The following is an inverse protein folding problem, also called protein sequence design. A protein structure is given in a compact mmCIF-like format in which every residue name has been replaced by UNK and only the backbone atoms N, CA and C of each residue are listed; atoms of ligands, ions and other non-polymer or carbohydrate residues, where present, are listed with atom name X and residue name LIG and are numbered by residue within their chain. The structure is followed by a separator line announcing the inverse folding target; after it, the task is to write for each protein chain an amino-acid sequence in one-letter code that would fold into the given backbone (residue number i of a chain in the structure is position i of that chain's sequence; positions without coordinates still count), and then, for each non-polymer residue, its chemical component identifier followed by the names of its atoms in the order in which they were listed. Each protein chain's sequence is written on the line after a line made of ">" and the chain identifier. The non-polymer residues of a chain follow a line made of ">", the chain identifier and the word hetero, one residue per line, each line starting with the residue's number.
data_IF_200241063266
#
_entry.id   IF_200241063266
#
_cell.length_a   1.000
_cell.length_b   1.000
_cell.length_c   1.000
_cell.angle_alpha   90.00
_cell.angle_beta   90.00
_cell.angle_gamma   90.00
#
_symmetry.space_group_name_H-M   'P 1'
#
loop_
_entity.id
_entity.type
_entity.pdbx_description
1 polymer ?
#
# COMPACT_ATOMS: atom_id res chain seq x y z
N UNK A 1 -1.59 12.58 -8.33
CA UNK A 1 -2.60 11.99 -8.80
C UNK A 1 -2.32 10.17 -9.06
N UNK A 2 -3.20 9.62 -8.56
CA UNK A 2 -3.41 8.14 -8.65
C UNK A 2 -4.14 7.53 -9.23
N UNK A 3 -3.63 6.69 -10.69
CA UNK A 3 -4.95 6.06 -11.37
C UNK A 3 -5.12 4.43 -10.78
N UNK A 4 -5.84 3.85 -10.84
CA UNK A 4 -6.32 2.63 -9.88
C UNK A 4 -6.59 1.47 -11.29
N UNK A 5 -6.85 2.56 -12.36
CA UNK A 5 -6.93 1.11 -13.32
C UNK A 5 -5.74 0.29 -14.24
N UNK A 6 -4.34 1.72 -13.89
CA UNK A 6 -3.15 1.68 -14.49
C UNK A 6 -2.45 1.11 -13.44
N UNK A 7 -2.89 1.32 -12.17
CA UNK A 7 -1.81 1.46 -10.74
C UNK A 7 -0.51 2.60 -10.87
N UNK A 8 -0.82 3.76 -11.47
CA UNK A 8 0.17 4.69 -12.08
C UNK A 8 0.08 5.42 -11.31
N UNK A 9 1.00 6.24 -10.45
CA UNK A 9 0.86 6.99 -9.37
C UNK A 9 2.08 8.40 -9.44
N UNK A 10 1.60 9.49 -9.60
CA UNK A 10 2.44 10.55 -9.92
C UNK A 10 2.18 11.67 -8.98
N UNK A 11 3.39 12.32 -8.67
CA UNK A 11 3.68 13.61 -7.44
C UNK A 11 4.47 14.62 -8.37
N UNK A 12 3.00 16.36 -8.50
CA UNK A 12 3.68 17.48 -9.11
C UNK A 12 3.81 17.06 -10.65
N UNK A 13 3.05 16.24 -11.38
CA UNK A 13 3.97 15.88 -12.50
C UNK A 13 4.69 14.43 -12.71
N UNK A 14 5.52 14.24 -11.72
CA UNK A 14 6.45 13.41 -11.78
C UNK A 14 5.76 12.05 -11.62
N UNK A 15 6.31 11.12 -12.44
CA UNK A 15 6.07 9.56 -12.13
C UNK A 15 6.40 9.07 -10.78
N UNK A 16 6.15 8.36 -10.48
CA UNK A 16 6.40 7.53 -9.27
C UNK A 16 6.49 6.41 -9.11
N UNK A 17 7.19 5.40 -9.43
CA UNK A 17 7.55 3.91 -9.38
C UNK A 17 7.04 3.31 -7.80
N UNK A 18 6.11 2.49 -8.04
CA UNK A 18 5.80 1.76 -6.44
C UNK A 18 5.84 0.59 -6.76
N UNK A 19 6.06 -0.20 -5.89
CA UNK A 19 5.59 -1.58 -5.45
C UNK A 19 4.63 -1.93 -5.31
N UNK A 20 3.76 -3.12 -5.51
CA UNK A 20 2.27 -2.91 -5.15
C UNK A 20 2.30 -3.23 -3.61
N UNK A 21 2.99 -3.40 -2.45
CA UNK A 21 2.53 -2.46 -1.63
C UNK A 21 2.62 -1.32 -0.99
N UNK A 22 3.73 -0.80 -1.67
CA UNK A 22 3.79 0.55 -1.63
C UNK A 22 2.51 1.51 -2.21
N UNK A 23 2.07 1.11 -3.28
CA UNK A 23 0.78 1.46 -3.94
C UNK A 23 -0.18 1.58 -2.95
N UNK A 24 -0.58 0.25 -2.10
CA UNK A 24 -1.61 -0.46 -1.21
C UNK A 24 -1.80 0.50 -0.44
N UNK A 25 -0.44 0.98 0.17
CA UNK A 25 -0.36 1.48 1.48
C UNK A 25 -0.53 3.06 0.63
N UNK A 26 -0.58 3.61 -0.10
CA UNK A 26 -0.65 4.99 -0.10
C UNK A 26 -2.35 5.13 -0.72
N UNK A 27 -2.93 4.06 -1.20
CA UNK A 27 -4.03 4.28 -1.41
C UNK A 27 -5.08 3.89 -0.21
N UNK A 28 -4.46 3.20 0.77
CA UNK A 28 -5.48 2.66 1.82
C UNK A 28 -5.21 4.60 2.78
N UNK A 29 -4.12 4.87 2.56
CA UNK A 29 -4.12 6.11 3.09
C UNK A 29 -4.59 7.77 2.80
N UNK A 30 -4.85 7.20 1.10
CA UNK A 30 -5.81 8.33 0.46
C UNK A 30 -7.21 7.98 1.00
N UNK A 31 -7.60 6.88 0.66
CA UNK A 31 -9.14 6.34 0.86
C UNK A 31 -9.50 7.26 2.29
N UNK A 32 -8.05 6.97 3.56
CA UNK A 32 -8.71 7.14 5.06
C UNK A 32 -8.73 8.88 5.19
N UNK A 33 -8.57 9.39 4.20
CA UNK A 33 -9.30 11.07 3.77
C UNK A 33 -8.11 11.62 4.96
N UNK A 34 -7.30 11.56 5.17
CA UNK A 34 -6.25 12.16 6.38
C UNK A 34 -6.55 11.28 8.10
N UNK A 35 -7.92 10.48 8.10
CA UNK A 35 -7.82 10.25 8.75
C UNK A 35 -7.01 9.09 9.54
N UNK A 36 -6.45 9.06 11.36
CA UNK A 36 -5.60 8.31 11.46
C UNK A 36 -5.56 6.47 11.54
N UNK A 37 -4.41 6.39 10.28
CA UNK A 37 -4.99 4.85 10.36
C UNK A 37 -3.85 3.93 11.26
N UNK A 38 -4.20 2.85 12.41
CA UNK A 38 -3.36 2.49 13.17
C UNK A 38 -2.31 1.51 12.58
N UNK A 39 -1.20 1.01 13.06
CA UNK A 39 -0.45 0.48 12.21
C UNK A 39 -0.86 -1.43 11.94
N UNK A 40 -1.96 -1.96 13.35
CA UNK A 40 -2.39 -2.59 12.69
C UNK A 40 -3.74 -2.85 11.59
N UNK A 41 -4.06 -1.43 11.29
CA UNK A 41 -5.17 -1.39 10.40
C UNK A 41 -3.99 -2.00 8.94
N UNK A 42 -2.99 -1.16 9.26
CA UNK A 42 -2.17 -0.83 7.75
C UNK A 42 -1.71 -2.67 7.68
N UNK A 43 -1.42 -2.76 8.47
CA UNK A 43 -1.01 -4.13 8.32
C UNK A 43 -1.70 -5.42 8.05
N UNK A 44 -3.01 -5.34 8.37
CA UNK A 44 -4.54 -5.96 8.18
C UNK A 44 -4.51 -6.05 6.66
N UNK A 45 -4.46 -5.01 6.19
CA UNK A 45 -5.02 -4.00 4.24
C UNK A 45 -4.26 -4.77 3.31
N UNK A 46 -2.59 -3.95 4.29
CA UNK A 46 -1.53 -4.04 2.73
C UNK A 46 -1.08 -5.47 2.89
N UNK A 47 -0.40 -5.82 4.26
CA UNK A 47 0.03 -7.23 4.12
C UNK A 47 -1.00 -8.42 4.20
N UNK A 48 -1.78 -8.02 4.89
CA UNK A 48 -3.37 -9.35 4.73
C UNK A 48 -2.63 -10.67 5.34
N UNK A 49 -2.96 -10.56 7.00
CA UNK A 49 -3.73 -11.21 7.78
C UNK A 49 -4.54 -12.47 7.25
N UNK A 50 -3.96 -13.05 6.04
CA UNK A 50 -4.44 -14.46 5.64
C UNK A 50 -2.72 -14.99 5.88
N UNK A 51 -2.79 -15.38 7.04
CA UNK A 51 -1.60 -16.30 7.86
C UNK A 51 -2.16 -17.86 7.15
N UNK A 52 -1.46 -17.98 5.80
CA UNK A 52 -0.95 -19.05 5.20
C UNK A 52 0.73 -19.34 6.07
N UNK A 53 0.55 -19.63 6.97
CA UNK A 53 2.20 -19.58 8.28
C UNK A 53 3.62 -20.35 7.62
N UNK A 54 3.76 -20.25 5.74
CA UNK A 54 4.49 -20.84 5.24
C UNK A 54 5.41 -20.19 4.29
N UNK A 55 5.27 -18.56 3.82
CA UNK A 55 6.16 -18.36 3.13
C UNK A 55 6.69 -16.82 3.95
N UNK A 56 7.59 -17.35 4.63
CA UNK A 56 9.24 -17.22 4.68
C UNK A 56 9.90 -16.24 4.34
N UNK A 57 9.27 -14.71 4.03
CA UNK A 57 10.29 -13.47 3.13
C UNK A 57 10.25 -12.56 4.29
N UNK A 58 11.14 -12.12 5.18
CA UNK A 58 11.96 -11.04 5.25
C UNK A 58 13.73 -11.41 5.69
N UNK A 59 14.58 -11.69 4.81
CA UNK A 59 15.86 -11.89 5.06
C UNK A 59 16.35 -10.64 3.84
N UNK A 60 16.79 -9.35 4.34
CA UNK A 60 17.60 -8.42 3.81
C UNK A 60 17.80 -6.99 4.86
#
# INVERSE_FOLDING_TARGET
>A
LLNRQTHEVSRAGRPIELTAKEYNLLELLMISGGKLVSRARILEQVWGYSSDPLTNVVDV
#
